data_IF_830216463936
#
_entry.id   IF_830216463936
#
_cell.length_a   1.000
_cell.length_b   1.000
_cell.length_c   1.000
_cell.angle_alpha   90.00
_cell.angle_beta   90.00
_cell.angle_gamma   90.00
#
_symmetry.space_group_name_H-M   'P 1'
#
loop_
_entity.id
_entity.type
_entity.pdbx_description
1 polymer ?
#
# COMPACT_ATOMS: atom_id res chain seq x y z
N UNK A 1 5.80 -23.52 1.60
CA UNK A 1 4.54 -23.00 2.22
C UNK A 1 4.71 -23.75 3.79
N UNK A 2 4.79 -25.15 4.38
CA UNK A 2 4.92 -25.20 5.43
C UNK A 2 5.90 -24.71 6.44
N UNK A 3 7.30 -24.76 5.65
CA UNK A 3 8.42 -23.79 6.69
C UNK A 3 7.85 -22.60 7.11
N UNK A 4 7.90 -21.85 6.75
CA UNK A 4 7.53 -20.15 6.78
C UNK A 4 6.30 -20.53 7.96
N UNK A 5 5.50 -20.55 7.81
CA UNK A 5 3.95 -20.64 8.57
C UNK A 5 4.68 -21.50 10.29
N UNK A 6 5.42 -22.09 10.17
CA UNK A 6 5.57 -23.28 11.56
C UNK A 6 6.31 -22.04 12.52
N UNK A 7 7.57 -20.94 12.13
CA UNK A 7 7.93 -20.02 12.65
C UNK A 7 7.29 -18.75 13.45
N UNK A 8 6.17 -18.33 12.81
CA UNK A 8 5.63 -17.28 12.66
C UNK A 8 4.08 -17.35 13.43
N UNK A 9 3.73 -18.34 13.73
CA UNK A 9 2.20 -18.20 14.15
C UNK A 9 1.45 -17.71 13.44
N UNK A 10 1.45 -17.59 12.15
CA UNK A 10 0.68 -16.96 11.85
C UNK A 10 -0.10 -17.75 10.34
N UNK A 11 -1.52 -16.97 9.74
CA UNK A 11 -1.89 -17.71 8.49
C UNK A 11 -1.14 -17.62 7.02
N UNK A 12 -0.99 -18.92 6.44
CA UNK A 12 -0.34 -18.95 4.72
C UNK A 12 -0.75 -17.33 4.11
N UNK A 13 -2.51 -17.22 4.42
CA UNK A 13 -3.13 -16.33 3.27
C UNK A 13 -2.02 -14.53 4.22
N UNK A 14 -1.83 -14.71 5.18
CA UNK A 14 -1.16 -13.41 5.46
C UNK A 14 0.36 -13.15 5.01
N UNK A 15 0.80 -14.69 5.24
CA UNK A 15 2.31 -14.52 4.75
C UNK A 15 2.35 -14.51 2.80
N UNK A 16 1.38 -14.90 2.48
CA UNK A 16 0.94 -15.01 1.10
C UNK A 16 0.75 -13.09 0.86
N UNK A 17 -0.34 -12.40 1.34
CA UNK A 17 -0.24 -11.11 1.71
C UNK A 17 0.90 -10.02 1.92
N UNK A 18 1.68 -10.79 2.59
CA UNK A 18 3.32 -9.84 2.81
C UNK A 18 3.92 -9.84 1.59
N UNK A 19 4.23 -10.74 1.25
CA UNK A 19 5.26 -11.50 -0.31
C UNK A 19 4.61 -10.63 -1.28
N UNK A 20 2.99 -10.49 -1.63
CA UNK A 20 2.67 -9.25 -2.41
C UNK A 20 2.95 -7.83 -1.83
N UNK A 21 2.84 -7.98 -0.49
CA UNK A 21 2.52 -5.94 -0.68
C UNK A 21 4.59 -5.96 -0.53
N UNK A 22 5.31 -6.69 -0.59
CA UNK A 22 6.88 -6.54 -1.14
C UNK A 22 7.21 -6.03 0.30
N UNK A 23 7.05 -6.43 1.15
CA UNK A 23 7.62 -6.35 2.76
C UNK A 23 8.89 -7.16 2.82
N UNK A 24 10.20 -6.63 2.82
CA UNK A 24 11.30 -7.05 3.52
C UNK A 24 11.05 -7.88 4.28
N UNK A 25 11.95 -9.53 4.58
CA UNK A 25 11.49 -10.41 5.09
C UNK A 25 10.69 -11.42 4.71
N UNK A 26 9.89 -11.12 3.89
CA UNK A 26 8.92 -12.18 3.03
C UNK A 26 9.37 -12.32 1.72
N UNK A 27 9.45 -13.71 1.17
CA UNK A 27 9.97 -14.19 -0.05
C UNK A 27 9.65 -15.50 -0.13
N UNK A 28 9.61 -16.29 -1.45
CA UNK A 28 9.57 -17.83 -2.14
C UNK A 28 11.11 -17.75 -1.75
N UNK A 29 11.58 -18.56 -1.40
CA UNK A 29 13.11 -19.09 -1.60
C UNK A 29 13.57 -19.00 -3.18
N UNK A 30 12.98 -19.78 -3.41
CA UNK A 30 13.67 -20.59 -5.13
C UNK A 30 12.87 -19.06 -6.31
N UNK A 31 11.92 -18.27 -6.09
CA UNK A 31 11.70 -16.49 -6.78
C UNK A 31 12.38 -15.47 -6.94
N UNK A 32 12.91 -15.48 -4.91
CA UNK A 32 12.83 -14.00 -4.89
C UNK A 32 11.31 -13.30 -4.50
N UNK A 33 11.56 -12.12 -3.84
CA UNK A 33 10.56 -10.51 -3.75
C UNK A 33 9.36 -10.43 -5.10
N UNK A 34 8.52 -11.24 -5.34
CA UNK A 34 7.79 -10.62 -6.39
C UNK A 34 6.96 -9.08 -5.85
N UNK A 35 7.47 -8.13 -6.27
CA UNK A 35 6.92 -6.66 -5.84
C UNK A 35 5.59 -7.23 -6.89
N UNK A 36 4.64 -7.17 -6.69
CA UNK A 36 3.26 -6.29 -7.28
C UNK A 36 3.34 -4.97 -7.56
N UNK A 37 3.90 -5.13 -9.03
CA UNK A 37 3.77 -3.94 -9.70
C UNK A 37 2.49 -3.16 -10.25
N UNK A 38 1.78 -4.06 -10.08
CA UNK A 38 0.23 -3.56 -10.16
C UNK A 38 -0.24 -2.84 -9.08
N UNK A 39 0.04 -3.19 -8.31
CA UNK A 39 -0.45 -2.15 -6.54
C UNK A 39 0.75 -1.43 -6.57
N UNK A 40 0.84 -0.12 -7.20
CA UNK A 40 1.41 0.55 -6.41
C UNK A 40 1.29 1.53 -5.26
N UNK A 41 1.39 0.99 -4.24
CA UNK A 41 0.30 1.04 -2.65
C UNK A 41 1.23 2.57 -2.30
N UNK A 42 2.09 2.42 -2.63
CA UNK A 42 3.04 4.05 -2.55
C UNK A 42 3.22 5.30 -3.49
N UNK A 43 2.18 5.26 -4.42
CA UNK A 43 1.69 6.37 -5.37
C UNK A 43 1.72 7.70 -4.71
N UNK A 44 2.73 8.37 -4.94
CA UNK A 44 2.53 9.79 -4.45
C UNK A 44 1.46 10.71 -4.95
N UNK A 45 0.99 11.38 -3.95
CA UNK A 45 -0.84 12.36 -4.18
C UNK A 45 -0.15 13.81 -3.64
N UNK A 46 -0.72 14.23 -4.13
CA UNK A 46 -0.98 15.76 -3.63
C UNK A 46 -2.53 15.69 -3.07
N UNK A 47 -2.72 16.62 -1.56
CA UNK A 47 -3.89 16.32 -0.89
C UNK A 47 -3.97 17.89 -0.09
N UNK A 48 -5.00 18.40 -0.21
CA UNK A 48 -5.42 20.11 0.38
C UNK A 48 -3.54 20.63 0.42
N UNK A 49 -3.22 20.73 -0.51
CA UNK A 49 -2.04 21.30 -1.25
C UNK A 49 -0.91 20.77 -0.38
N UNK A 50 -0.77 19.64 -0.29
CA UNK A 50 0.52 19.07 0.71
C UNK A 50 1.32 17.71 -0.20
N UNK A 51 2.38 17.49 -0.53
CA UNK A 51 2.90 16.42 -0.96
C UNK A 51 2.67 15.44 0.20
N UNK A 52 2.68 14.18 -0.35
CA UNK A 52 2.38 13.39 0.12
C UNK A 52 3.17 11.60 -0.87
N UNK A 53 3.79 10.87 0.20
CA UNK A 53 4.53 9.57 -0.52
C UNK A 53 3.50 8.71 -0.98
N UNK A 54 2.39 8.89 -0.40
CA UNK A 54 1.21 7.75 -0.78
C UNK A 54 -0.31 8.30 0.00
N UNK A 55 -1.56 8.02 -0.80
CA UNK A 55 -2.78 7.64 0.54
C UNK A 55 -2.83 7.23 1.51
N UNK A 56 -1.83 6.44 1.56
CA UNK A 56 -1.61 6.19 3.57
C UNK A 56 -1.19 7.09 4.11
N UNK A 57 -0.48 7.63 3.56
CA UNK A 57 0.66 8.82 4.34
C UNK A 57 -0.45 10.13 4.86
N UNK A 58 -1.04 10.42 3.73
CA UNK A 58 -1.89 11.42 3.78
C UNK A 58 -3.47 11.59 4.27
N UNK A 59 -3.82 10.19 4.61
CA UNK A 59 -4.62 9.50 5.94
C UNK A 59 -4.44 9.79 7.04
N UNK A 60 -3.12 9.04 6.92
CA UNK A 60 -2.70 9.35 8.87
C UNK A 60 -2.59 10.83 8.85
N UNK A 61 -1.95 11.74 8.34
CA UNK A 61 -1.29 12.93 8.51
C UNK A 61 -3.06 13.67 8.72
N UNK A 62 -3.80 13.35 7.87
CA UNK A 62 -5.58 14.41 7.14
C UNK A 62 -6.16 13.53 8.50
N UNK A 63 -6.01 12.42 9.26
CA UNK A 63 -6.93 11.89 10.36
C UNK A 63 -8.03 11.63 9.37
N UNK A 64 -8.02 11.17 7.92
CA UNK A 64 -8.96 10.75 7.09
C UNK A 64 -9.28 9.23 6.77
N UNK A 65 -10.25 8.28 6.68
CA UNK A 65 -10.02 7.14 6.16
C UNK A 65 -9.49 7.48 4.36
N UNK A 66 -8.65 5.89 4.30
CA UNK A 66 -8.18 5.74 2.86
C UNK A 66 -9.30 5.78 2.14
N UNK A 67 -10.49 5.28 2.09
CA UNK A 67 -11.45 5.47 0.83
C UNK A 67 -11.85 6.74 0.21
N UNK A 68 -11.90 7.75 1.82
CA UNK A 68 -12.36 8.76 1.43
C UNK A 68 -11.72 9.74 1.05
N UNK A 69 -9.60 9.75 1.03
CA UNK A 69 -9.40 10.35 -0.02
C UNK A 69 -8.98 9.36 -1.23
N UNK A 70 -9.16 8.78 -1.68
CA UNK A 70 -9.10 8.04 -2.96
C UNK A 70 -10.49 8.49 -3.54
N UNK A 71 -11.45 8.70 -2.60
CA UNK A 71 -12.66 9.44 -3.37
C UNK A 71 -12.63 10.76 -3.74
N UNK A 72 -11.75 11.65 -3.00
CA UNK A 72 -11.13 12.90 -3.08
C UNK A 72 -10.82 12.86 -4.46
N UNK A 73 -9.92 12.24 -4.54
CA UNK A 73 -9.13 12.62 -5.79
C UNK A 73 -9.74 11.93 -6.93
N UNK A 74 -10.90 11.10 -6.98
CA UNK A 74 -11.53 10.87 -8.04
C UNK A 74 -12.73 12.00 -8.19
N UNK A 75 -12.93 13.10 -7.21
CA UNK A 75 -13.95 13.78 -7.29
C UNK A 75 -13.60 15.28 -8.17
N UNK A 76 -14.37 15.54 -8.75
CA UNK A 76 -14.35 16.83 -9.34
C UNK A 76 -14.43 18.19 -8.63
N UNK A 77 -14.83 17.88 -7.09
CA UNK A 77 -14.98 19.01 -5.89
C UNK A 77 -13.95 19.15 -5.17
N UNK A 78 -12.76 18.36 -5.68
CA UNK A 78 -11.86 18.54 -4.63
C UNK A 78 -10.78 18.44 -5.34
N UNK A 79 -10.41 19.63 -6.36
CA UNK A 79 -9.54 19.66 -7.14
C UNK A 79 -7.88 19.27 -6.62
N UNK A 80 -7.51 20.26 -5.03
CA UNK A 80 -6.45 19.83 -4.33
C UNK A 80 -5.84 18.22 -4.18
N UNK A 81 -6.95 17.38 -4.54
CA UNK A 81 -6.36 16.03 -4.64
C UNK A 81 -6.03 15.45 -5.73
N UNK A 82 -5.08 14.94 -6.42
CA UNK A 82 -4.35 14.76 -6.84
C UNK A 82 -3.02 13.60 -7.24
N UNK A 83 -3.01 12.54 -8.26
CA UNK A 83 -1.53 11.56 -8.37
C UNK A 83 -0.49 12.74 -8.98
N UNK A 84 0.65 12.63 -8.01
CA UNK A 84 1.47 12.61 -8.46
C UNK A 84 1.97 11.66 -9.81
N UNK A 85 2.74 12.83 -11.16
CA UNK A 85 3.26 11.82 -11.69
C UNK A 85 4.71 11.61 -11.87
#
# INVERSE_FOLDING_TARGET
MKAAAAQLNTDTSTIRRKIMQGIVGYWYEDEGQRLDSRRDIRRPILADGKPYESIAAAARELRLPRPTVHARIKSKKFPDYSYQK
#
